data_IF_015950644963
#
_entry.id   IF_015950644963
#
_cell.length_a   1.000
_cell.length_b   1.000
_cell.length_c   1.000
_cell.angle_alpha   90.00
_cell.angle_beta   90.00
_cell.angle_gamma   90.00
#
_symmetry.space_group_name_H-M   'P 1'
#
loop_
_entity.id
_entity.type
_entity.pdbx_description
1 polymer ?
#
# COMPACT_ATOMS: atom_id res chain seq x y z
N UNK A 1 14.96 10.56 -11.42
CA UNK A 1 14.04 9.83 -10.48
C UNK A 1 12.88 10.99 -10.23
N UNK A 2 11.91 11.15 -10.84
CA UNK A 2 10.99 12.31 -10.94
C UNK A 2 10.34 12.04 -9.79
N UNK A 3 10.60 12.71 -8.53
CA UNK A 3 9.08 13.19 -7.71
C UNK A 3 8.23 13.65 -8.67
N UNK A 4 6.89 13.24 -8.08
CA UNK A 4 6.02 14.13 -8.51
C UNK A 4 5.64 15.15 -7.85
N UNK A 5 5.28 16.45 -8.42
CA UNK A 5 5.28 17.09 -7.83
C UNK A 5 4.15 17.37 -6.89
N UNK A 6 4.13 18.08 -5.81
CA UNK A 6 3.15 18.36 -4.92
C UNK A 6 1.92 18.72 -5.11
N UNK A 7 1.45 18.76 -6.57
CA UNK A 7 0.22 19.01 -6.88
C UNK A 7 -0.23 17.68 -7.45
N UNK A 8 0.60 17.58 -8.14
CA UNK A 8 0.58 15.64 -8.65
C UNK A 8 0.11 14.97 -7.50
N UNK A 9 0.80 14.71 -6.47
CA UNK A 9 0.60 14.23 -5.18
C UNK A 9 -0.61 14.11 -4.71
N UNK A 10 -1.14 15.23 -4.66
CA UNK A 10 -2.74 15.86 -3.90
C UNK A 10 -3.80 15.48 -5.42
N UNK A 11 -3.14 15.50 -6.20
CA UNK A 11 -4.53 14.80 -7.19
C UNK A 11 -4.77 13.55 -6.86
N UNK A 12 -3.66 12.82 -7.24
CA UNK A 12 -3.44 11.59 -7.08
C UNK A 12 -4.04 10.91 -5.57
N UNK A 13 -3.62 11.74 -4.52
CA UNK A 13 -4.81 11.48 -3.16
C UNK A 13 -6.48 11.77 -3.36
N UNK A 14 -6.64 12.79 -4.01
CA UNK A 14 -8.22 13.12 -4.02
C UNK A 14 -8.85 11.49 -5.17
N UNK A 15 -7.89 11.05 -5.88
CA UNK A 15 -8.53 9.85 -7.18
C UNK A 15 -8.38 8.84 -5.69
N UNK A 16 -7.57 8.45 -5.33
CA UNK A 16 -7.66 7.40 -4.20
C UNK A 16 -8.71 7.05 -3.38
N UNK A 17 -8.82 8.42 -2.48
CA UNK A 17 -9.52 9.01 -1.55
C UNK A 17 -11.34 8.61 -2.63
N UNK A 18 -11.69 8.56 -3.57
CA UNK A 18 -12.66 8.83 -4.51
C UNK A 18 -12.94 7.05 -4.62
N UNK A 19 -11.71 6.23 -4.54
CA UNK A 19 -11.80 4.58 -5.01
C UNK A 19 -11.31 4.20 -6.01
N UNK A 20 -10.65 5.03 -6.93
CA UNK A 20 -9.79 4.45 -7.66
C UNK A 20 -8.21 3.55 -7.30
N UNK A 21 -8.59 2.23 -7.74
CA UNK A 21 -7.22 1.18 -7.43
C UNK A 21 -5.89 1.57 -7.99
N UNK A 22 -5.90 2.53 -9.01
CA UNK A 22 -4.54 2.86 -9.60
C UNK A 22 -3.70 3.86 -8.92
N UNK A 23 -4.51 4.95 -8.73
CA UNK A 23 -3.76 5.90 -7.78
C UNK A 23 -3.72 5.18 -6.31
N UNK A 24 -4.76 4.33 -5.70
CA UNK A 24 -4.47 3.66 -3.93
C UNK A 24 -3.23 2.72 -4.09
N UNK A 25 -2.77 1.94 -5.65
CA UNK A 25 -1.69 1.52 -5.54
C UNK A 25 -0.20 2.24 -5.54
N UNK A 26 -0.18 3.17 -6.29
CA UNK A 26 0.74 4.32 -6.69
C UNK A 26 0.61 4.49 -4.96
N UNK A 27 -0.12 5.58 -4.57
CA UNK A 27 0.69 5.39 -3.14
C UNK A 27 0.88 4.47 -2.35
N UNK A 28 0.33 3.39 -1.91
CA UNK A 28 0.91 2.79 -1.40
C UNK A 28 2.79 2.25 -1.87
N UNK A 29 2.84 2.59 -3.29
CA UNK A 29 4.33 2.49 -3.84
C UNK A 29 5.39 3.43 -3.21
N UNK A 30 4.70 4.96 -3.45
CA UNK A 30 5.04 5.79 -2.73
C UNK A 30 5.39 6.13 -1.33
N UNK A 31 4.44 5.60 -0.56
CA UNK A 31 4.89 5.62 0.57
C UNK A 31 5.87 4.36 1.25
N UNK A 32 5.94 3.07 0.35
CA UNK A 32 6.52 2.30 0.56
C UNK A 32 8.34 2.90 0.98
N UNK A 33 8.23 3.41 0.00
CA UNK A 33 9.72 3.87 -0.81
C UNK A 33 9.61 4.89 0.13
N UNK A 34 9.27 5.79 0.43
CA UNK A 34 9.45 7.00 2.00
C UNK A 34 9.74 6.72 3.29
N UNK A 35 8.85 5.17 3.77
CA UNK A 35 9.36 4.53 4.73
C UNK A 35 10.81 3.98 4.67
N UNK A 36 11.05 2.88 3.47
CA UNK A 36 12.33 2.41 3.17
C UNK A 36 13.76 3.42 3.34
N UNK A 37 13.15 4.95 2.82
CA UNK A 37 14.21 5.88 2.86
C UNK A 37 14.15 6.74 4.29
N UNK A 38 13.55 6.29 5.26
CA UNK A 38 13.65 6.54 6.80
C UNK A 38 12.97 7.64 6.88
N UNK A 39 11.87 8.13 6.27
CA UNK A 39 10.98 9.30 6.05
C UNK A 39 10.05 8.55 7.54
N UNK A 40 9.91 9.44 8.45
CA UNK A 40 8.98 9.32 9.70
C UNK A 40 7.46 9.60 8.94
N UNK A 41 6.06 8.92 8.96
CA UNK A 41 5.06 8.88 8.30
C UNK A 41 4.22 8.94 9.51
N UNK A 42 3.34 9.07 9.33
CA UNK A 42 2.04 9.21 10.43
C UNK A 42 1.29 8.12 10.18
N UNK A 43 1.13 7.09 10.72
CA UNK A 43 0.24 5.74 10.82
C UNK A 43 -1.33 6.76 10.57
N UNK A 44 -2.37 5.88 9.45
CA UNK A 44 -3.42 5.72 9.19
C UNK A 44 -4.12 4.87 9.74
N UNK A 45 -5.20 5.22 10.89
CA UNK A 45 -6.07 4.14 11.30
C UNK A 45 -4.60 3.26 12.10
N UNK A 46 -3.85 3.46 12.64
CA UNK A 46 -2.73 2.72 14.03
C UNK A 46 -2.21 1.61 12.63
N UNK A 47 -1.87 2.26 11.65
CA UNK A 47 -1.43 0.86 10.72
C UNK A 47 -0.41 2.07 9.72
N UNK A 48 0.77 1.42 8.93
CA UNK A 48 1.15 1.79 7.95
C UNK A 48 0.99 2.62 6.58
N UNK A 49 1.30 3.57 6.39
CA UNK A 49 0.28 3.87 4.71
C UNK A 49 0.42 3.86 3.82
N UNK A 50 1.66 2.46 3.69
CA UNK A 50 1.80 1.53 2.51
C UNK A 50 0.91 0.16 2.51
N UNK A 51 0.60 0.26 3.63
CA UNK A 51 0.21 -0.95 3.98
C UNK A 51 -1.48 -0.44 3.92
N UNK A 52 -1.97 0.27 4.37
CA UNK A 52 -3.27 1.08 4.28
C UNK A 52 -3.92 1.62 2.54
N UNK A 53 -3.23 1.82 2.25
CA UNK A 53 -3.31 2.36 0.44
C UNK A 53 -3.39 0.86 0.06
N UNK A 54 -2.46 0.04 0.02
CA UNK A 54 -2.27 -1.27 -0.70
C UNK A 54 -3.61 -1.86 -0.19
N UNK A 55 -4.31 -2.18 0.94
CA UNK A 55 -5.53 -2.62 1.37
C UNK A 55 -6.60 -2.11 0.88
N UNK A 56 -7.00 -0.93 0.57
CA UNK A 56 -7.98 -0.27 0.08
C UNK A 56 -7.87 -1.05 -1.51
N UNK A 57 -7.20 -0.92 -2.49
CA UNK A 57 -6.60 -1.38 -3.80
C UNK A 57 -7.00 -2.77 -4.06
N UNK A 58 -6.63 -3.51 -2.86
CA UNK A 58 -6.60 -4.85 -2.57
C UNK A 58 -8.09 -5.56 -2.14
N UNK A 59 -8.81 -5.08 -1.69
CA UNK A 59 -9.82 -5.07 -1.28
C UNK A 59 -10.97 -4.91 -2.64
N UNK A 60 -10.80 -4.43 -3.63
CA UNK A 60 -11.26 -3.90 -4.92
C UNK A 60 -11.07 -4.69 -5.84
N UNK A 61 -9.74 -5.64 -4.96
CA UNK A 61 -9.18 -7.11 -6.54
C UNK A 61 -8.15 -6.44 -7.05
N UNK A 62 -7.45 -5.56 -6.66
CA UNK A 62 -6.25 -4.70 -7.54
C UNK A 62 -5.33 -5.97 -7.26
N UNK A 63 -4.97 -7.03 -8.06
CA UNK A 63 -4.09 -8.10 -8.09
C UNK A 63 -2.57 -7.79 -7.75
N UNK A 64 -1.67 -6.60 -7.74
CA UNK A 64 -0.44 -6.18 -7.35
C UNK A 64 -0.48 -5.77 -6.01
N UNK A 65 -1.75 -5.00 -5.76
CA UNK A 65 -1.72 -4.90 -4.19
C UNK A 65 -2.03 -5.54 -3.23
N UNK A 66 -2.48 -6.64 -3.71
CA UNK A 66 -2.87 -8.33 -2.92
C UNK A 66 -1.27 -8.91 -2.73
N UNK A 67 -0.86 -8.85 -3.75
CA UNK A 67 0.90 -9.42 -4.16
C UNK A 67 1.60 -8.34 -3.07
N UNK A 68 1.45 -6.97 -3.15
CA UNK A 68 2.19 -6.71 -1.96
C UNK A 68 1.72 -6.28 -0.55
N UNK A 69 0.91 -6.67 -0.36
CA UNK A 69 0.41 -7.42 1.21
C UNK A 69 0.64 -8.60 1.60
N UNK A 70 0.98 -9.60 0.64
CA UNK A 70 1.63 -11.01 0.48
C UNK A 70 2.75 -10.94 1.34
N UNK A 71 3.60 -9.77 0.17
CA UNK A 71 5.37 -9.75 0.48
C UNK A 71 5.29 -8.63 2.17
N UNK A 72 4.62 -7.59 2.52
CA UNK A 72 4.82 -7.26 3.85
C UNK A 72 4.37 -8.34 4.99
N UNK A 73 3.28 -8.99 4.88
CA UNK A 73 3.48 -9.68 5.66
C UNK A 73 4.32 -10.69 5.76
N UNK A 74 4.52 -11.46 4.71
CA UNK A 74 5.55 -12.44 4.83
C UNK A 74 7.01 -12.08 5.38
N UNK A 75 7.25 -10.85 4.85
CA UNK A 75 8.73 -10.80 5.05
C UNK A 75 8.62 -9.38 6.61
N UNK A 76 7.74 -9.02 6.94
CA UNK A 76 7.72 -7.96 8.05
C UNK A 76 7.77 -6.38 7.44
N UNK A 77 7.56 -6.19 6.35
CA UNK A 77 8.19 -4.75 5.86
C UNK A 77 6.76 -4.05 6.33
N UNK A 78 7.26 -2.74 7.14
CA UNK A 78 6.71 -2.17 7.49
C UNK A 78 5.35 -2.34 8.62
N UNK A 79 5.46 -3.77 9.20
CA UNK A 79 4.68 -4.44 10.23
C UNK A 79 5.55 -5.61 10.04
N UNK A 80 4.66 -5.97 11.34
CA UNK A 80 5.56 -7.45 12.05
C UNK A 80 5.24 -8.13 10.67
N UNK A 81 5.88 -9.55 11.00
CA UNK A 81 5.89 -10.95 10.13
C UNK A 81 4.61 -11.54 10.45
N UNK A 82 3.64 -11.41 10.09
CA UNK A 82 2.03 -12.30 10.37
C UNK A 82 1.51 -13.14 9.03
N UNK A 83 1.78 -14.50 9.14
CA UNK A 83 1.70 -15.33 8.94
C UNK A 83 0.43 -15.76 8.22
N UNK A 84 -0.27 -15.37 9.06
CA UNK A 84 -2.00 -15.86 8.70
C UNK A 84 -2.97 -14.92 8.25
N UNK A 85 -2.27 -13.17 8.11
CA UNK A 85 -2.47 -12.41 6.76
C UNK A 85 -1.69 -12.57 5.75
N UNK A 86 -0.06 -13.14 5.65
CA UNK A 86 0.42 -13.09 4.39
C UNK A 86 -0.60 -14.51 4.24
N UNK A 87 -0.95 -15.46 4.69
CA UNK A 87 -1.54 -16.56 3.68
C UNK A 87 -3.10 -15.99 3.40
N UNK A 88 -3.66 -15.67 4.08
CA UNK A 88 -4.97 -14.51 3.76
C UNK A 88 -4.97 -13.70 2.17
N UNK A 89 -3.39 -12.83 2.16
CA UNK A 89 -3.87 -12.20 0.84
C UNK A 89 -3.00 -12.86 -0.08
N UNK A 90 -2.31 -14.40 -0.11
CA UNK A 90 -1.59 -15.04 -0.93
C UNK A 90 -3.03 -16.02 -1.55
N UNK A 91 -4.03 -16.46 -0.94
CA UNK A 91 -5.34 -17.02 -1.36
C UNK A 91 -5.95 -15.89 -2.48
N UNK A 92 -5.97 -14.60 -2.05
CA UNK A 92 -6.81 -13.21 -2.92
C UNK A 92 -6.30 -13.29 -3.66
N UNK A 93 -5.05 -13.45 -4.09
CA UNK A 93 -4.12 -12.90 -5.22
C UNK A 93 -4.10 -14.59 -6.36
N UNK A 94 -4.18 -15.33 -5.85
CA UNK A 94 -4.00 -16.97 -6.64
C UNK A 94 -5.49 -17.44 -7.03
N UNK A 95 -6.44 -16.66 -6.65
CA UNK A 95 -8.00 -17.13 -7.23
C UNK A 95 -8.28 -16.16 -8.43
#
# INVERSE_FOLDING_TARGET
MSLIDEEAFKEMLGQAESGNTEPQLKLGDCYRVGHRLGFDMPLIDGIEPCIYWYQKAAEQGNKNAQRNLYKHYQMGIATDVDKEKAEYWRRKYAE
#
